data_IF_188804002838
#
_entry.id   IF_188804002838
#
_cell.length_a   1.000
_cell.length_b   1.000
_cell.length_c   1.000
_cell.angle_alpha   90.00
_cell.angle_beta   90.00
_cell.angle_gamma   90.00
#
_symmetry.space_group_name_H-M   'P 1'
#
loop_
_entity.id
_entity.type
_entity.pdbx_description
1 polymer ?
#
# COMPACT_ATOMS: atom_id res chain seq x y z
N UNK A 1 -0.58 1.58 12.67
CA UNK A 1 -0.29 2.40 11.41
C UNK A 1 -0.30 1.64 10.26
N UNK A 2 -0.50 2.47 8.97
CA UNK A 2 -1.00 2.32 7.62
C UNK A 2 -0.25 2.42 6.89
N UNK A 3 0.36 1.47 6.05
CA UNK A 3 1.13 1.71 4.93
C UNK A 3 0.26 1.46 3.29
N UNK A 4 0.59 2.86 2.80
CA UNK A 4 0.37 2.50 1.32
C UNK A 4 1.01 2.44 0.15
N UNK A 5 0.96 1.56 -0.34
CA UNK A 5 1.66 1.36 -1.51
C UNK A 5 1.04 2.04 -2.90
N UNK A 6 1.97 3.44 -3.29
CA UNK A 6 1.37 4.18 -4.00
C UNK A 6 1.41 4.07 -5.71
N UNK A 7 0.56 3.24 -6.57
CA UNK A 7 1.00 2.91 -7.94
C UNK A 7 1.42 4.01 -8.78
N UNK A 8 1.42 4.96 -8.14
CA UNK A 8 1.63 6.71 -9.57
C UNK A 8 -0.07 6.92 -9.95
N UNK A 9 -0.92 6.83 -9.02
CA UNK A 9 -2.52 6.88 -9.49
C UNK A 9 -2.81 8.08 -8.39
N UNK A 10 -3.85 9.35 -9.54
CA UNK A 10 -4.15 10.86 -8.78
C UNK A 10 -5.30 9.88 -7.91
N UNK A 11 -5.65 8.89 -7.57
CA UNK A 11 -6.87 8.65 -6.52
C UNK A 11 -6.26 8.17 -5.29
N UNK A 12 -4.57 8.28 -5.09
CA UNK A 12 -4.13 7.80 -3.82
C UNK A 12 -4.12 8.67 -3.03
N UNK A 13 -4.24 10.30 -3.15
CA UNK A 13 -4.71 11.52 -2.57
C UNK A 13 -5.94 11.01 -1.52
N UNK A 14 -6.92 10.89 -2.26
CA UNK A 14 -8.21 10.33 -1.61
C UNK A 14 -7.90 9.54 -0.83
N UNK A 15 -7.75 8.27 -1.02
CA UNK A 15 -7.83 7.30 0.01
C UNK A 15 -6.86 7.46 0.70
N UNK A 16 -5.87 7.78 1.15
CA UNK A 16 -5.15 8.22 2.32
C UNK A 16 -5.89 9.66 3.39
N UNK A 17 -7.03 10.28 2.65
CA UNK A 17 -7.86 11.09 3.36
C UNK A 17 -8.87 10.21 4.10
N UNK A 18 -9.04 9.62 3.24
CA UNK A 18 -10.16 8.43 3.65
C UNK A 18 -9.86 7.77 5.23
N UNK A 19 -8.40 7.18 4.76
CA UNK A 19 -7.89 6.53 5.78
C UNK A 19 -7.46 6.79 7.23
N UNK A 20 -7.19 8.13 6.98
CA UNK A 20 -6.91 9.21 8.36
C UNK A 20 -7.87 9.07 9.35
N UNK A 21 -9.09 8.79 8.71
CA UNK A 21 -10.77 8.70 9.42
C UNK A 21 -10.28 7.43 10.63
N UNK A 22 -9.31 6.55 10.25
CA UNK A 22 -9.52 5.54 10.63
C UNK A 22 -8.28 5.09 11.96
N UNK A 23 -6.89 6.01 11.24
CA UNK A 23 -5.75 5.58 11.53
C UNK A 23 -5.09 7.07 11.47
N UNK A 24 -4.25 8.08 12.66
CA UNK A 24 -4.04 8.99 12.52
C UNK A 24 -2.39 8.67 11.81
N UNK A 25 -1.55 7.52 11.47
CA UNK A 25 -0.17 7.59 11.39
C UNK A 25 -0.57 6.58 9.85
N UNK A 26 -0.28 7.37 9.02
CA UNK A 26 -0.44 7.05 7.30
C UNK A 26 1.24 7.41 6.82
N UNK A 27 1.68 6.01 6.26
CA UNK A 27 3.10 6.35 4.98
C UNK A 27 2.56 6.19 4.28
N UNK A 28 3.09 6.52 3.05
CA UNK A 28 2.50 6.50 2.11
C UNK A 28 3.93 6.91 1.05
N UNK A 29 4.26 5.80 0.20
CA UNK A 29 5.26 5.70 -0.61
C UNK A 29 5.31 4.87 -1.79
N UNK A 30 6.30 5.77 -3.12
CA UNK A 30 5.50 5.01 -4.69
C UNK A 30 6.45 3.67 -4.29
N UNK A 31 5.51 2.78 -5.65
CA UNK A 31 5.66 0.95 -5.44
C UNK A 31 6.90 0.60 -5.38
N UNK A 32 8.13 1.38 -6.40
CA UNK A 32 9.66 1.62 -6.49
C UNK A 32 10.38 2.23 -5.40
N UNK A 33 10.09 2.42 -4.80
CA UNK A 33 10.78 3.01 -3.36
C UNK A 33 9.91 2.87 -1.87
N UNK A 34 9.76 1.52 -1.55
CA UNK A 34 9.52 0.64 -0.75
C UNK A 34 10.18 0.75 0.37
N UNK A 35 10.08 1.52 1.47
CA UNK A 35 10.61 1.67 2.84
C UNK A 35 10.23 0.17 3.65
N UNK A 36 10.87 -1.20 3.97
CA UNK A 36 10.52 -2.48 4.28
C UNK A 36 10.57 -2.19 5.55
N UNK A 37 11.30 -1.17 6.68
CA UNK A 37 11.38 -1.34 7.84
C UNK A 37 10.03 -0.78 8.28
N UNK A 38 9.32 0.43 7.37
CA UNK A 38 8.32 0.67 7.96
C UNK A 38 7.09 -0.40 7.65
N UNK A 39 7.33 -0.69 6.05
CA UNK A 39 6.37 -1.62 5.48
C UNK A 39 5.96 -2.79 7.61
N UNK A 40 7.04 -3.58 7.41
CA UNK A 40 7.42 -4.63 8.31
C UNK A 40 6.46 -4.07 9.96
N UNK A 41 6.38 -2.85 10.20
CA UNK A 41 5.88 -1.77 11.42
C UNK A 41 4.29 -1.91 10.97
N UNK A 42 3.92 -1.72 9.77
CA UNK A 42 2.36 -1.57 9.68
C UNK A 42 1.32 -2.84 10.03
N UNK A 43 0.29 -1.90 10.93
CA UNK A 43 -0.86 -3.30 10.70
C UNK A 43 -1.79 -3.73 9.34
N UNK A 44 -1.88 -2.55 8.68
CA UNK A 44 -2.60 -2.67 7.53
C UNK A 44 -1.42 -2.08 5.90
N UNK A 45 -1.57 -3.06 5.48
CA UNK A 45 -1.20 -2.33 3.64
C UNK A 45 -1.86 -2.18 2.76
N UNK A 46 -2.10 -1.09 2.50
CA UNK A 46 -3.28 -0.73 1.25
C UNK A 46 -2.25 -0.74 -0.04
N UNK A 47 -2.96 -1.32 -1.01
CA UNK A 47 -2.21 -1.47 -2.55
C UNK A 47 -2.97 -0.03 -3.27
N UNK A 48 -3.10 0.98 -3.55
CA UNK A 48 -3.48 1.85 -4.71
C UNK A 48 -3.97 1.19 -5.97
N UNK A 49 -4.57 2.10 -6.63
CA UNK A 49 -4.63 1.93 -7.82
C UNK A 49 -4.15 1.98 -9.04
N UNK A 50 -3.61 1.50 -9.80
CA UNK A 50 -2.03 2.19 -10.67
C UNK A 50 -2.80 1.60 -12.30
N UNK A 51 -1.97 2.15 -13.16
CA UNK A 51 -1.74 1.95 -14.24
C UNK A 51 -1.18 0.50 -15.22
N UNK A 52 -1.80 -0.45 -15.86
CA UNK A 52 -1.28 -1.48 -16.06
C UNK A 52 -1.72 -2.52 -15.39
N UNK A 53 -0.51 -4.06 -15.08
CA UNK A 53 -1.11 -5.32 -14.65
C UNK A 53 -0.64 -4.98 -13.13
N UNK A 54 -0.54 -6.27 -12.61
CA UNK A 54 0.10 -6.83 -11.69
C UNK A 54 1.47 -7.06 -11.70
N UNK A 55 1.81 -7.43 -13.19
CA UNK A 55 2.77 -7.74 -13.76
C UNK A 55 4.17 -6.81 -13.79
N UNK A 56 3.77 -5.36 -13.67
CA UNK A 56 3.85 -4.23 -13.64
C UNK A 56 5.04 -3.83 -12.32
N UNK A 57 4.32 -4.71 -11.26
CA UNK A 57 4.72 -4.03 -10.08
C UNK A 57 4.84 -5.30 -9.06
N UNK A 58 6.14 -6.33 -9.55
CA UNK A 58 6.94 -7.09 -8.87
C UNK A 58 7.02 -7.60 -7.90
N UNK A 59 7.35 -6.40 -6.75
CA UNK A 59 7.47 -5.69 -5.06
C UNK A 59 6.55 -5.69 -4.64
N UNK A 60 5.49 -5.04 -5.56
CA UNK A 60 3.75 -5.06 -4.56
C UNK A 60 3.22 -6.36 -4.79
N UNK A 61 3.63 -7.85 -5.85
CA UNK A 61 2.93 -8.73 -5.87
C UNK A 61 4.15 -9.59 -4.77
N UNK A 62 5.24 -9.35 -4.84
CA UNK A 62 5.57 -10.46 -3.68
C UNK A 62 5.03 -9.72 -2.25
N UNK A 63 5.36 -8.46 -2.41
CA UNK A 63 4.58 -8.01 -0.65
C UNK A 63 3.22 -8.47 -0.03
N UNK A 64 2.60 -8.87 -1.25
CA UNK A 64 0.95 -9.41 -1.05
C UNK A 64 1.06 -10.88 -0.79
N UNK A 65 2.28 -11.32 -1.66
CA UNK A 65 2.16 -13.03 -1.22
C UNK A 65 1.97 -13.39 0.48
N UNK A 66 3.59 -12.53 0.74
CA UNK A 66 4.08 -12.42 1.67
C UNK A 66 3.52 -12.35 3.14
N UNK A 67 2.51 -11.47 3.00
CA UNK A 67 1.74 -10.87 4.11
C UNK A 67 0.15 -11.36 4.05
N UNK A 68 -0.30 -11.51 3.21
CA UNK A 68 -1.58 -11.57 3.01
C UNK A 68 -2.21 -12.59 4.17
N UNK A 69 -1.44 -13.45 4.78
CA UNK A 69 -2.22 -14.17 5.93
C UNK A 69 -1.13 -13.32 7.94
N UNK A 70 -0.52 -12.13 7.39
CA UNK A 70 -0.17 -12.17 8.65
C UNK A 70 -0.43 -10.82 8.77
N UNK A 71 -0.94 -9.69 7.60
CA UNK A 71 -1.28 -8.25 7.71
C UNK A 71 -2.38 -8.13 7.49
N UNK A 72 -3.18 -7.18 7.73
CA UNK A 72 -4.46 -6.84 7.23
C UNK A 72 -4.17 -6.09 5.43
N UNK A 73 -4.11 -6.31 4.50
CA UNK A 73 -3.96 -6.46 3.22
C UNK A 73 -5.33 -5.21 2.54
N UNK A 74 -5.73 -4.24 2.08
CA UNK A 74 -6.69 -3.67 1.65
C UNK A 74 -6.52 -3.49 -0.11
N UNK A 75 -6.46 -3.79 -1.16
CA UNK A 75 -6.60 -3.48 -2.68
C UNK A 75 -7.23 -3.11 -3.23
N UNK A 76 -7.12 -1.53 -3.48
CA UNK A 76 -7.97 -0.88 -4.32
C UNK A 76 -7.65 -1.06 -5.93
N UNK A 77 -8.68 -1.24 -6.63
CA UNK A 77 -8.76 -1.70 -8.18
C UNK A 77 -8.82 -0.15 -8.98
#
# INVERSE_FOLDING_TARGET
MIYIIDHKDSFTHNIVHQLSKFDKKIECEDFDRINYTKLNKADVIVFSPGPGSPKDYPKSSEIYKKYKRKKKLLVFA
#
